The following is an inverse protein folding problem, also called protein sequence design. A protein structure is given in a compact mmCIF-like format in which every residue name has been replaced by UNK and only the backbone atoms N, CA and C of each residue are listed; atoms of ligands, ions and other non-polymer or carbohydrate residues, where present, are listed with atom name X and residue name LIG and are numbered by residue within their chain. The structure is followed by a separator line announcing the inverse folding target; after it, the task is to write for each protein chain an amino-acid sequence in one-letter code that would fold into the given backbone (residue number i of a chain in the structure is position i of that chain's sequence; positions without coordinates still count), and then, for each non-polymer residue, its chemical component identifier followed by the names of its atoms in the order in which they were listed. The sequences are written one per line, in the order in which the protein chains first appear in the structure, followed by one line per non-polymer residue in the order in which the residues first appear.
data_IF_582742827102
#
_entry.id   IF_582742827102
#
_cell.length_a   1.000
_cell.length_b   1.000
_cell.length_c   1.000
_cell.angle_alpha   90.00
_cell.angle_beta   90.00
_cell.angle_gamma   90.00
#
_symmetry.space_group_name_H-M   'P 1'
#
loop_
_entity.id
_entity.type
_entity.pdbx_description
1 polymer ?
#
# COMPACT_ATOMS: atom_id res chain seq x y z
N UNK A 1 35.27 7.16 -31.14
CA UNK A 1 36.16 8.13 -29.80
C UNK A 1 35.43 7.58 -28.16
N UNK A 2 34.43 7.61 -28.08
CA UNK A 2 34.01 7.61 -26.47
C UNK A 2 34.62 6.19 -25.68
N UNK A 3 34.52 5.44 -26.71
CA UNK A 3 35.37 4.20 -25.67
C UNK A 3 36.99 4.43 -25.59
N UNK A 4 37.63 5.20 -26.10
CA UNK A 4 38.92 5.48 -25.98
C UNK A 4 39.03 6.20 -24.53
N UNK A 5 38.27 6.74 -23.88
CA UNK A 5 37.98 7.66 -22.54
C UNK A 5 38.12 6.34 -21.03
N UNK A 6 39.09 5.72 -21.25
CA UNK A 6 39.62 4.54 -20.43
C UNK A 6 39.85 4.96 -18.68
N UNK A 7 39.99 6.14 -18.61
CA UNK A 7 39.81 6.86 -17.33
C UNK A 7 38.18 7.14 -16.84
N UNK A 8 37.23 7.00 -17.83
CA UNK A 8 35.69 7.03 -17.40
C UNK A 8 35.18 6.34 -15.86
N UNK A 9 34.77 6.94 -15.14
CA UNK A 9 33.93 6.55 -13.88
C UNK A 9 32.68 6.52 -14.13
N UNK A 10 31.87 7.66 -14.77
CA UNK A 10 30.88 7.57 -14.84
C UNK A 10 30.14 7.76 -16.36
N UNK A 11 29.30 6.83 -16.56
CA UNK A 11 28.54 7.07 -17.83
C UNK A 11 26.82 6.92 -18.27
N UNK A 12 26.46 8.40 -18.50
CA UNK A 12 25.27 8.98 -18.74
C UNK A 12 24.60 8.29 -19.72
N UNK A 13 23.98 8.04 -20.78
CA UNK A 13 23.56 7.87 -22.17
C UNK A 13 21.61 7.36 -21.86
N UNK A 14 21.31 7.65 -20.67
CA UNK A 14 20.09 7.61 -20.79
C UNK A 14 19.02 8.26 -21.38
N UNK A 15 17.81 8.35 -21.76
CA UNK A 15 16.93 8.92 -22.54
C UNK A 15 17.29 9.49 -23.93
N UNK A 16 17.70 8.51 -24.94
CA UNK A 16 18.32 8.80 -26.38
C UNK A 16 17.24 7.28 -27.07
N UNK A 17 17.41 7.45 -28.30
CA UNK A 17 17.22 6.34 -29.41
C UNK A 17 18.83 5.44 -29.95
N UNK A 18 19.41 4.84 -28.75
CA UNK A 18 20.66 4.21 -29.12
C UNK A 18 19.96 2.62 -29.56
N UNK A 19 20.09 2.42 -30.70
CA UNK A 19 20.21 1.00 -31.01
C UNK A 19 21.25 0.01 -31.04
N UNK A 20 22.36 0.00 -30.37
CA UNK A 20 23.34 -1.01 -30.20
C UNK A 20 24.26 0.01 -28.62
N UNK A 21 24.58 -1.27 -27.72
CA UNK A 21 25.57 -1.20 -27.07
C UNK A 21 26.64 -2.24 -27.78
N UNK A 22 27.83 -1.38 -28.38
CA UNK A 22 28.49 -2.21 -28.90
C UNK A 22 29.91 -2.46 -27.82
N UNK A 23 30.96 -4.04 -28.29
CA UNK A 23 31.71 -4.98 -27.49
C UNK A 23 32.76 -4.10 -27.03
N UNK A 24 33.01 -2.91 -27.63
CA UNK A 24 34.08 -1.82 -27.04
C UNK A 24 33.69 -1.21 -25.61
N UNK A 25 32.27 -1.43 -25.24
CA UNK A 25 31.93 -0.75 -23.73
C UNK A 25 32.78 -1.54 -22.99
N UNK A 26 33.75 -2.72 -23.10
CA UNK A 26 35.09 -3.38 -22.31
C UNK A 26 35.75 -2.59 -22.00
N UNK A 27 36.07 -1.58 -22.98
CA UNK A 27 37.36 -0.74 -22.57
C UNK A 27 36.93 0.45 -21.53
N UNK A 28 36.21 0.56 -20.99
CA UNK A 28 36.23 1.80 -20.28
C UNK A 28 36.14 0.45 -18.68
N UNK A 29 37.49 -0.13 -18.60
CA UNK A 29 37.42 -0.70 -17.32
C UNK A 29 37.42 0.07 -16.01
N UNK A 30 37.22 1.12 -16.15
CA UNK A 30 37.68 2.30 -14.75
C UNK A 30 35.79 2.49 -14.74
N UNK A 31 34.66 1.99 -15.39
CA UNK A 31 33.90 2.37 -15.12
C UNK A 31 32.37 1.81 -14.16
N UNK A 32 32.66 3.04 -12.85
CA UNK A 32 31.82 2.57 -11.58
C UNK A 32 30.35 3.27 -11.88
N UNK A 33 29.66 3.70 -12.11
CA UNK A 33 28.42 3.98 -13.48
C UNK A 33 28.00 4.11 -14.36
N UNK A 34 26.88 3.16 -14.96
CA UNK A 34 26.75 3.19 -15.71
C UNK A 34 25.08 3.23 -16.24
N UNK A 35 24.35 4.48 -16.65
CA UNK A 35 23.22 4.51 -16.81
C UNK A 35 22.93 4.50 -18.58
N UNK A 36 22.31 3.44 -19.31
CA UNK A 36 21.82 3.62 -20.47
C UNK A 36 20.64 3.54 -20.78
N UNK A 37 19.31 3.61 -19.77
CA UNK A 37 17.99 3.43 -19.77
C UNK A 37 17.48 4.19 -20.88
N UNK A 38 15.96 3.92 -20.82
CA UNK A 38 15.40 4.28 -22.34
C UNK A 38 16.20 4.56 -23.41
N UNK A 39 16.64 3.79 -24.02
CA UNK A 39 17.17 3.39 -25.28
C UNK A 39 16.10 2.33 -25.82
N UNK A 40 16.99 2.14 -27.50
CA UNK A 40 16.23 1.44 -27.99
C UNK A 40 17.42 0.34 -28.66
N UNK A 41 17.85 -0.22 -27.28
CA UNK A 41 19.38 -1.40 -26.87
C UNK A 41 18.24 -3.11 -26.70
N UNK A 42 18.82 -3.86 -27.92
CA UNK A 42 18.13 -5.16 -27.99
C UNK A 42 18.74 -5.91 -26.83
N UNK A 43 19.86 -6.02 -27.12
CA UNK A 43 21.04 -6.98 -26.42
C UNK A 43 22.12 -6.24 -25.83
N UNK A 44 22.97 -6.89 -24.58
CA UNK A 44 23.85 -6.32 -23.99
C UNK A 44 24.70 -7.19 -24.47
N UNK A 45 26.16 -6.80 -24.56
CA UNK A 45 27.51 -7.42 -25.47
C UNK A 45 27.69 -8.33 -24.23
N UNK A 46 28.08 -9.72 -24.48
CA UNK A 46 28.67 -10.75 -23.37
C UNK A 46 30.08 -9.83 -22.72
N UNK A 47 30.92 -8.74 -23.41
CA UNK A 47 32.00 -8.03 -23.28
C UNK A 47 31.54 -7.11 -21.97
N UNK A 48 30.54 -7.11 -21.77
CA UNK A 48 30.07 -6.46 -20.38
C UNK A 48 31.00 -6.75 -18.88
N UNK A 49 31.00 -8.26 -19.21
CA UNK A 49 31.59 -9.07 -18.01
C UNK A 49 33.17 -8.27 -17.21
N UNK A 50 33.50 -7.52 -18.38
CA UNK A 50 35.28 -6.81 -18.22
C UNK A 50 35.46 -5.45 -17.70
N UNK A 51 33.88 -5.35 -17.52
CA UNK A 51 33.43 -3.72 -16.41
C UNK A 51 33.63 -4.38 -15.03
N UNK A 52 34.65 -4.73 -14.86
CA UNK A 52 35.04 -5.47 -13.42
C UNK A 52 34.69 -4.09 -11.86
N UNK A 53 35.03 -2.76 -12.26
CA UNK A 53 34.90 -1.94 -11.52
C UNK A 53 33.47 -1.20 -11.18
N UNK A 54 31.60 -1.50 -11.97
CA UNK A 54 31.10 -1.43 -12.29
C UNK A 54 30.55 -1.90 -11.03
N UNK A 55 29.70 -0.48 -10.10
CA UNK A 55 28.81 -0.58 -8.95
C UNK A 55 27.65 -0.35 -9.08
N UNK A 56 27.44 0.59 -10.03
CA UNK A 56 25.76 1.02 -10.33
C UNK A 56 25.28 0.67 -12.04
N UNK A 57 24.34 0.08 -11.77
CA UNK A 57 23.86 0.01 -13.57
C UNK A 57 22.63 0.49 -13.70
N UNK A 58 22.15 1.23 -14.12
CA UNK A 58 20.47 0.90 -15.06
C UNK A 58 20.70 0.81 -16.55
N UNK A 59 19.98 -0.31 -16.76
CA UNK A 59 19.37 -0.54 -18.43
C UNK A 59 18.41 -0.51 -18.46
N UNK A 60 17.28 -0.28 -17.42
CA UNK A 60 15.47 0.07 -17.52
C UNK A 60 15.31 0.76 -19.07
N UNK A 61 14.34 -0.01 -19.20
CA UNK A 61 12.95 0.85 -20.16
C UNK A 61 14.22 0.63 -21.78
N UNK A 62 14.52 -0.61 -21.77
CA UNK A 62 14.86 -0.87 -23.79
C UNK A 62 14.81 -2.57 -23.58
N UNK A 63 14.75 -2.86 -25.02
CA UNK A 63 13.78 -3.30 -25.75
C UNK A 63 14.58 -5.07 -25.37
N UNK A 64 14.80 -5.38 -23.73
CA UNK A 64 16.17 -6.24 -23.57
C UNK A 64 15.06 -7.57 -23.49
N UNK A 65 15.12 -8.96 -23.92
CA UNK A 65 14.40 -10.14 -23.88
C UNK A 65 15.37 -11.12 -22.78
N UNK A 66 16.55 -11.01 -22.75
CA UNK A 66 17.43 -11.67 -21.65
C UNK A 66 19.20 -11.14 -21.14
N UNK A 67 19.23 -11.25 -20.03
CA UNK A 67 20.88 -10.65 -19.84
C UNK A 67 22.09 -11.54 -20.15
N UNK A 68 23.03 -11.26 -20.88
CA UNK A 68 23.91 -11.74 -21.31
C UNK A 68 25.09 -13.02 -20.39
N UNK A 69 25.26 -14.26 -20.56
CA UNK A 69 25.89 -14.87 -19.13
C UNK A 69 26.87 -13.93 -18.51
N UNK A 70 27.76 -13.22 -19.00
CA UNK A 70 28.33 -12.27 -18.91
C UNK A 70 28.37 -11.44 -17.76
N UNK A 71 27.18 -11.01 -17.45
CA UNK A 71 26.08 -10.05 -16.86
C UNK A 71 26.57 -10.39 -15.28
N UNK A 72 26.11 -11.78 -14.66
CA UNK A 72 26.37 -12.11 -13.39
C UNK A 72 27.76 -12.19 -13.28
N UNK A 73 29.28 -11.79 -13.84
CA UNK A 73 29.79 -11.89 -13.61
C UNK A 73 30.61 -10.39 -13.00
N UNK A 74 29.60 -9.15 -12.96
CA UNK A 74 29.90 -8.07 -12.63
C UNK A 74 29.30 -8.23 -11.10
N UNK A 75 30.30 -8.39 -9.89
CA UNK A 75 30.44 -9.16 -8.70
C UNK A 75 30.59 -7.91 -7.79
N UNK A 76 30.89 -6.79 -8.33
CA UNK A 76 31.35 -5.27 -7.18
C UNK A 76 29.80 -4.07 -7.99
N UNK A 77 28.73 -5.14 -8.47
CA UNK A 77 27.24 -4.43 -8.64
C UNK A 77 26.56 -4.41 -7.29
N UNK A 78 26.30 -3.18 -6.59
CA UNK A 78 25.24 -3.00 -5.60
C UNK A 78 23.86 -2.46 -5.80
N UNK A 79 23.79 -1.30 -6.61
CA UNK A 79 22.58 -0.89 -7.55
C UNK A 79 22.83 -1.84 -8.66
N UNK A 80 21.66 -1.97 -9.29
CA UNK A 80 20.69 -2.93 -10.67
C UNK A 80 19.68 -2.03 -10.36
N UNK A 81 19.73 -1.30 -11.73
CA UNK A 81 18.08 -0.95 -12.70
C UNK A 81 18.04 -2.08 -13.62
N UNK A 82 16.74 -2.85 -13.56
CA UNK A 82 16.39 -3.60 -14.87
C UNK A 82 14.72 -3.46 -15.15
N UNK A 83 14.24 -2.10 -14.49
CA UNK A 83 12.86 -2.16 -15.28
C UNK A 83 12.50 -1.92 -16.42
N UNK A 84 11.39 -2.69 -16.59
CA UNK A 84 10.80 -2.59 -17.85
C UNK A 84 11.51 -2.83 -19.39
N UNK A 85 12.35 -4.26 -19.50
CA UNK A 85 12.99 -4.41 -19.95
C UNK A 85 12.41 -5.92 -20.82
N UNK A 86 11.13 -6.38 -20.65
CA UNK A 86 10.39 -7.66 -21.03
C UNK A 86 11.21 -8.72 -20.72
N UNK A 87 11.65 -9.08 -19.57
CA UNK A 87 12.56 -10.25 -18.77
C UNK A 87 11.44 -11.21 -18.00
N UNK A 88 11.85 -12.44 -19.04
CA UNK A 88 10.66 -13.43 -18.70
C UNK A 88 11.17 -14.65 -17.77
N UNK A 89 12.58 -14.15 -17.30
CA UNK A 89 13.19 -15.53 -16.34
C UNK A 89 14.78 -14.55 -16.00
N UNK A 90 15.44 -14.99 -14.93
CA UNK A 90 16.65 -14.52 -14.81
C UNK A 90 17.79 -15.49 -15.04
N UNK A 91 18.92 -15.09 -15.59
CA UNK A 91 19.74 -16.38 -15.40
C UNK A 91 20.16 -17.09 -14.16
N UNK A 92 20.13 -18.18 -14.13
CA UNK A 92 20.23 -19.22 -13.00
C UNK A 92 21.44 -19.26 -12.14
N UNK A 93 22.24 -18.54 -12.23
CA UNK A 93 23.01 -17.97 -11.68
C UNK A 93 23.53 -16.29 -11.18
N UNK A 94 22.06 -15.68 -11.28
CA UNK A 94 22.15 -14.39 -11.32
C UNK A 94 22.12 -14.12 -9.77
N UNK A 95 22.15 -15.09 -8.69
CA UNK A 95 22.97 -14.81 -6.85
C UNK A 95 24.33 -14.61 -7.10
N UNK A 96 25.00 -15.45 -8.38
CA UNK A 96 26.63 -14.43 -8.26
C UNK A 96 26.23 -12.86 -7.83
N UNK A 97 25.66 -12.29 -8.16
CA UNK A 97 26.15 -10.75 -7.53
C UNK A 97 25.32 -10.67 -6.51
N UNK A 98 26.07 -11.31 -5.66
CA UNK A 98 26.02 -11.38 -4.30
C UNK A 98 26.40 -10.38 -3.25
N UNK A 99 26.60 -8.92 -4.00
CA UNK A 99 26.93 -7.27 -3.53
C UNK A 99 25.63 -6.55 -3.54
N UNK A 100 24.54 -7.01 -4.30
CA UNK A 100 23.58 -6.08 -4.49
C UNK A 100 22.52 -5.68 -3.09
N UNK A 101 22.52 -4.09 -3.01
CA UNK A 101 22.00 -3.46 -2.21
C UNK A 101 20.04 -3.24 -2.44
N UNK A 102 20.34 -2.78 -3.94
CA UNK A 102 19.53 -2.73 -4.75
C UNK A 102 19.02 -3.13 -5.71
N UNK A 103 17.88 -3.78 -6.17
CA UNK A 103 17.59 -4.55 -7.50
C UNK A 103 16.11 -4.08 -7.72
N UNK A 104 16.02 -3.98 -8.90
CA UNK A 104 14.99 -3.23 -9.77
C UNK A 104 14.65 -3.70 -10.72
N UNK A 105 13.70 -4.98 -11.01
CA UNK A 105 12.88 -5.70 -11.65
C UNK A 105 11.58 -5.37 -12.22
N UNK A 106 10.76 -4.19 -11.54
CA UNK A 106 9.37 -3.72 -12.25
C UNK A 106 9.21 -3.89 -13.71
N UNK A 107 8.24 -3.76 -13.94
CA UNK A 107 7.56 -4.07 -14.96
C UNK A 107 8.19 -4.76 -16.46
N UNK A 108 8.21 -6.36 -15.94
CA UNK A 108 8.76 -7.32 -16.63
C UNK A 108 7.72 -8.68 -16.55
N UNK A 109 7.92 -9.45 -17.20
CA UNK A 109 7.42 -11.12 -17.43
C UNK A 109 8.14 -11.93 -16.03
N UNK A 110 8.55 -11.67 -15.13
CA UNK A 110 8.85 -12.20 -14.21
C UNK A 110 7.84 -13.51 -13.37
N UNK A 111 8.19 -14.93 -13.49
CA UNK A 111 7.13 -15.66 -13.29
C UNK A 111 7.55 -16.39 -11.86
N UNK A 112 8.90 -16.29 -11.88
CA UNK A 112 9.40 -16.94 -10.62
C UNK A 112 10.94 -16.54 -10.30
N UNK A 113 11.69 -16.68 -9.05
CA UNK A 113 12.72 -16.24 -8.85
C UNK A 113 13.58 -17.53 -9.01
N UNK A 114 14.94 -17.82 -9.51
CA UNK A 114 16.10 -18.94 -9.45
C UNK A 114 16.33 -19.10 -8.19
N UNK A 115 16.98 -20.37 -7.76
CA UNK A 115 16.94 -20.61 -6.23
C UNK A 115 18.43 -19.81 -6.03
N UNK A 116 19.35 -19.44 -6.69
CA UNK A 116 20.54 -19.11 -6.56
C UNK A 116 20.25 -17.46 -5.97
N UNK A 117 19.01 -17.30 -6.66
CA UNK A 117 18.77 -15.63 -5.89
C UNK A 117 18.27 -15.30 -4.20
N UNK A 118 18.99 -16.92 -3.50
CA UNK A 118 19.01 -16.57 -1.64
C UNK A 118 20.11 -16.17 -1.79
N UNK A 119 21.38 -16.34 -2.62
CA UNK A 119 22.67 -15.50 -2.66
C UNK A 119 22.45 -13.79 -2.42
N UNK A 120 21.55 -13.30 -2.42
CA UNK A 120 21.66 -11.89 -2.72
C UNK A 120 21.47 -11.79 -0.93
N UNK A 121 21.78 -11.79 0.22
CA UNK A 121 22.20 -11.66 1.27
C UNK A 121 22.22 -9.83 1.76
N UNK A 122 22.65 -9.01 0.78
CA UNK A 122 22.41 -7.65 1.34
C UNK A 122 21.60 -7.11 0.56
N UNK A 123 20.82 -7.50 0.01
CA UNK A 123 19.92 -7.15 -0.19
C UNK A 123 18.76 -6.32 0.84
N UNK A 124 18.60 -4.67 0.70
CA UNK A 124 18.30 -3.26 1.32
C UNK A 124 17.07 -3.44 0.80
N UNK A 125 17.23 -3.08 -0.72
CA UNK A 125 15.85 -2.95 -1.19
C UNK A 125 15.54 -3.76 -2.80
N UNK A 126 14.21 -4.31 -2.46
CA UNK A 126 13.41 -5.34 -4.19
C UNK A 126 12.41 -4.65 -4.85
N UNK A 127 12.34 -4.65 -5.58
CA UNK A 127 10.96 -4.11 -6.76
C UNK A 127 11.34 -5.31 -7.45
N UNK A 128 9.68 -5.98 -7.50
CA UNK A 128 9.12 -6.95 -8.30
C UNK A 128 7.92 -6.53 -8.65
N UNK A 129 7.65 -5.26 -7.88
CA UNK A 129 6.19 -4.69 -8.95
C UNK A 129 5.98 -5.42 -10.41
N UNK A 130 4.46 -5.32 -10.93
CA UNK A 130 4.03 -5.31 -12.32
C UNK A 130 5.00 -6.60 -12.94
N UNK A 131 4.60 -7.38 -12.40
CA UNK A 131 5.53 -9.04 -13.23
C UNK A 131 4.08 -10.29 -12.91
N UNK A 132 4.43 -11.22 -13.68
CA UNK A 132 3.36 -12.46 -13.29
C UNK A 132 4.09 -13.59 -12.16
N UNK A 133 4.44 -13.22 -11.39
CA UNK A 133 4.78 -13.80 -9.95
C UNK A 133 3.91 -14.23 -9.13
N UNK A 134 3.03 -15.44 -9.54
CA UNK A 134 1.70 -16.41 -8.90
C UNK A 134 2.52 -16.95 -7.35
N UNK A 135 4.01 -17.38 -6.72
CA UNK A 135 3.99 -17.71 -5.86
C UNK A 135 5.27 -17.01 -5.17
N UNK A 136 5.60 -16.37 -3.88
CA UNK A 136 6.71 -15.57 -3.56
C UNK A 136 7.43 -17.10 -3.20
N UNK A 137 8.79 -17.41 -3.46
CA UNK A 137 9.41 -18.79 -2.47
C UNK A 137 10.20 -18.55 -1.31
N UNK A 138 10.07 -19.59 -0.19
CA UNK A 138 10.36 -19.73 1.08
C UNK A 138 11.95 -18.89 1.41
N UNK A 139 12.63 -18.57 -0.13
CA UNK A 139 14.03 -18.23 -0.19
C UNK A 139 13.55 -16.58 0.37
N UNK A 140 12.61 -15.85 0.10
CA UNK A 140 12.64 -14.73 0.52
C UNK A 140 12.79 -14.45 1.95
N UNK A 141 12.88 -15.30 2.69
CA UNK A 141 13.56 -15.60 4.24
C UNK A 141 14.81 -15.50 4.53
N UNK A 142 15.42 -15.35 3.35
CA UNK A 142 17.39 -15.27 3.49
C UNK A 142 17.60 -13.97 3.31
N UNK A 143 16.61 -12.77 3.60
CA UNK A 143 17.02 -11.57 2.75
C UNK A 143 17.22 -10.77 4.24
N UNK A 144 17.88 -10.78 5.10
CA UNK A 144 17.56 -10.43 6.63
C UNK A 144 18.13 -9.04 6.85
N UNK A 145 18.38 -8.18 5.30
CA UNK A 145 19.06 -7.08 5.45
C UNK A 145 17.95 -6.28 4.74
N UNK A 146 17.08 -7.00 3.88
CA UNK A 146 15.78 -6.25 3.23
C UNK A 146 14.87 -5.28 4.49
N UNK A 147 15.03 -3.93 3.73
CA UNK A 147 14.01 -3.03 4.34
C UNK A 147 12.34 -2.46 3.59
N UNK A 148 13.13 -2.62 2.07
CA UNK A 148 11.58 -2.29 1.39
C UNK A 148 11.56 -3.48 0.51
N UNK A 149 10.01 -4.10 0.44
CA UNK A 149 9.93 -4.95 -0.51
C UNK A 149 8.37 -4.88 -1.22
N UNK A 150 8.46 -4.61 -2.78
CA UNK A 150 7.20 -3.88 -3.51
C UNK A 150 7.31 -5.39 -4.38
N UNK A 151 5.57 -5.54 -3.88
CA UNK A 151 5.24 -7.16 -5.42
C UNK A 151 4.10 -6.52 -5.46
N UNK A 152 3.50 -5.64 -5.61
CA UNK A 152 2.42 -4.72 -5.83
C UNK A 152 2.19 -5.14 -7.70
N UNK A 153 1.10 -5.22 -7.94
CA UNK A 153 0.78 -5.72 -9.30
C UNK A 153 1.14 -7.17 -9.98
N UNK A 154 1.12 -8.27 -9.07
CA UNK A 154 1.53 -9.63 -9.30
C UNK A 154 0.12 -10.31 -8.92
N UNK A 155 0.57 -11.84 -8.93
CA UNK A 155 -0.66 -12.98 -9.24
C UNK A 155 -0.47 -13.71 -7.87
N UNK A 156 0.22 -13.21 -6.59
CA UNK A 156 0.18 -13.54 -5.67
C UNK A 156 -0.95 -13.99 -4.82
N UNK A 157 -1.12 -15.58 -4.67
CA UNK A 157 -2.48 -16.20 -3.55
C UNK A 157 -2.02 -15.79 -2.33
N UNK A 158 -1.01 -15.63 -1.47
CA UNK A 158 -0.55 -15.79 -0.13
C UNK A 158 0.75 -15.50 -0.09
N UNK A 159 1.29 -15.38 1.15
CA UNK A 159 3.13 -14.85 1.62
C UNK A 159 3.45 -16.87 2.01
N UNK A 160 4.80 -17.03 1.97
CA UNK A 160 5.14 -17.44 2.86
C UNK A 160 5.40 -17.38 3.96
N UNK A 161 5.51 -18.51 5.18
CA UNK A 161 5.55 -18.19 6.40
C UNK A 161 7.13 -17.63 6.73
N UNK A 162 8.01 -17.82 5.54
CA UNK A 162 9.27 -17.10 5.97
C UNK A 162 9.55 -15.75 5.94
N UNK A 163 8.73 -15.39 5.63
CA UNK A 163 8.27 -13.40 5.35
C UNK A 163 8.73 -12.77 7.01
N UNK A 164 8.60 -14.02 8.23
CA UNK A 164 8.86 -13.70 9.52
C UNK A 164 10.09 -13.12 9.43
N UNK A 165 10.77 -14.14 8.69
CA UNK A 165 12.49 -13.48 8.98
C UNK A 165 13.01 -12.30 8.50
N UNK A 166 12.00 -11.41 7.81
CA UNK A 166 12.71 -10.16 7.42
C UNK A 166 12.50 -8.83 8.57
N UNK A 167 12.71 -8.92 9.26
CA UNK A 167 12.89 -8.13 10.82
C UNK A 167 13.32 -6.96 10.75
N UNK A 168 13.98 -6.32 9.62
CA UNK A 168 14.38 -5.14 9.17
C UNK A 168 13.49 -4.44 8.08
N UNK A 169 12.44 -5.37 7.72
CA UNK A 169 11.55 -4.88 6.51
C UNK A 169 10.89 -3.81 7.16
N UNK A 170 10.34 -2.36 6.54
CA UNK A 170 10.07 -0.76 7.29
C UNK A 170 8.96 -1.17 6.19
N UNK A 171 8.55 -1.29 4.91
CA UNK A 171 8.07 -1.37 3.95
C UNK A 171 7.61 -2.57 3.09
N UNK A 172 6.26 -2.94 3.60
CA UNK A 172 5.99 -4.23 2.67
C UNK A 172 4.95 -3.92 1.35
N UNK A 173 4.98 -3.74 0.28
CA UNK A 173 3.70 -3.58 -0.86
C UNK A 173 3.47 -4.91 -1.09
N UNK A 174 2.05 -5.30 -0.95
CA UNK A 174 1.56 -6.70 -1.87
C UNK A 174 0.11 -6.09 -2.55
N UNK A 175 -0.18 -4.68 -2.66
CA UNK A 175 -1.04 -4.23 -3.28
C UNK A 175 -1.49 -4.92 -4.86
N UNK A 176 -2.96 -4.71 -5.40
CA UNK A 176 -3.35 -5.24 -6.66
C UNK A 176 -2.46 -6.90 -6.84
N UNK A 177 -2.98 -7.63 -5.98
CA UNK A 177 -2.37 -9.16 -6.07
C UNK A 177 -3.85 -10.10 -5.84
N UNK A 178 -4.18 -11.00 -5.73
CA UNK A 178 -5.30 -12.37 -5.34
C UNK A 178 -5.19 -13.03 -4.08
N UNK A 179 -4.27 -11.62 -3.42
CA UNK A 179 -4.08 -13.09 -1.64
C UNK A 179 -5.47 -12.77 -1.05
N UNK A 180 -5.63 -14.22 -0.93
CA UNK A 180 -6.63 -15.14 0.08
C UNK A 180 -6.65 -14.62 1.32
N UNK A 181 -5.75 -14.98 1.95
CA UNK A 181 -5.41 -14.93 3.50
C UNK A 181 -4.10 -14.39 3.26
N UNK A 182 -3.30 -13.89 4.53
CA UNK A 182 -2.19 -13.69 5.11
C UNK A 182 -1.43 -14.65 6.13
N UNK A 183 -0.05 -15.20 6.28
CA UNK A 183 -0.15 -15.94 7.31
C UNK A 183 0.11 -15.01 8.43
N UNK A 184 0.18 -16.25 10.05
CA UNK A 184 -0.05 -15.39 11.02
C UNK A 184 1.83 -14.88 11.40
N UNK A 185 2.75 -15.13 10.32
CA UNK A 185 4.09 -15.14 10.39
C UNK A 185 4.31 -13.60 10.20
N UNK A 186 3.63 -13.04 9.92
CA UNK A 186 2.62 -11.66 9.29
C UNK A 186 3.49 -10.54 10.16
N UNK A 187 3.11 -11.06 11.74
CA UNK A 187 3.61 -10.47 13.12
C UNK A 187 5.10 -10.76 13.53
N UNK A 188 5.96 -11.41 12.82
CA UNK A 188 7.44 -11.68 12.05
C UNK A 188 8.17 -10.27 11.92
N UNK A 189 7.24 -9.39 11.23
CA UNK A 189 8.02 -8.15 10.93
C UNK A 189 7.92 -6.69 11.92
N UNK A 190 8.71 -7.32 12.44
CA UNK A 190 8.99 -6.67 13.89
C UNK A 190 9.51 -4.69 13.68
N UNK A 191 9.82 -4.35 12.09
CA UNK A 191 10.25 -3.05 11.92
C UNK A 191 9.13 -2.33 11.26
N UNK A 192 8.58 -3.45 10.49
CA UNK A 192 7.65 -2.93 9.67
C UNK A 192 6.43 -1.57 10.06
N UNK A 193 6.75 -0.71 9.25
CA UNK A 193 6.12 0.94 9.11
C UNK A 193 4.66 1.16 8.27
N UNK A 194 5.06 0.79 7.19
CA UNK A 194 3.84 0.77 5.65
C UNK A 194 3.57 -0.79 5.21
N UNK A 195 2.51 -0.97 5.40
CA UNK A 195 1.65 -2.55 4.99
C UNK A 195 1.10 -2.18 4.23
N UNK A 196 0.67 -2.24 2.86
CA UNK A 196 0.17 -2.04 1.43
C UNK A 196 -0.75 -3.52 1.25
N UNK A 197 -1.67 -3.51 1.26
CA UNK A 197 -2.63 -5.22 0.46
C UNK A 197 -3.86 -4.11 -0.17
N UNK A 198 -3.59 -3.11 -0.34
CA UNK A 198 -4.58 -2.98 -1.09
C UNK A 198 -5.21 -4.00 -2.12
N UNK A 199 -6.35 -3.68 -2.82
CA UNK A 199 -7.18 -4.87 -4.00
C UNK A 199 -6.53 -5.93 -4.19
N UNK A 200 -6.63 -6.67 -3.07
CA UNK A 200 -6.75 -8.31 -2.65
C UNK A 200 -7.79 -9.02 -3.09
N UNK A 201 -8.22 -10.34 -2.22
CA UNK A 201 -8.97 -10.87 -1.79
C UNK A 201 -9.35 -11.26 -0.43
N UNK A 202 -8.29 -10.70 0.29
CA UNK A 202 -8.36 -10.91 1.39
C UNK A 202 -9.96 -10.50 2.69
N UNK A 203 -10.74 -12.19 2.56
CA UNK A 203 -11.62 -12.12 3.44
C UNK A 203 -11.53 -11.95 5.42
N UNK A 204 -10.29 -12.00 5.65
CA UNK A 204 -9.82 -11.77 7.33
C UNK A 204 -8.49 -11.46 7.25
N UNK A 205 -7.87 -10.71 8.26
CA UNK A 205 -6.53 -10.77 8.70
C UNK A 205 -6.05 -11.20 10.14
N UNK A 206 -4.75 -12.11 9.96
CA UNK A 206 -4.89 -12.63 11.10
C UNK A 206 -4.52 -12.49 12.22
N UNK A 207 -4.54 -13.04 13.64
CA UNK A 207 -4.01 -12.21 14.87
C UNK A 207 -2.46 -11.81 14.70
N UNK A 208 -1.52 -12.37 14.14
CA UNK A 208 -0.45 -11.78 13.67
C UNK A 208 -0.24 -10.06 13.42
N UNK A 209 -1.29 -10.03 12.67
CA UNK A 209 -1.23 -7.92 12.48
C UNK A 209 -1.13 -7.24 14.09
N UNK A 210 -1.42 -8.03 15.21
CA UNK A 210 -1.74 -6.90 16.50
C UNK A 210 0.22 -7.36 17.19
N UNK A 211 1.19 -7.98 16.60
CA UNK A 211 2.24 -8.12 16.60
C UNK A 211 3.28 -6.38 16.36
N UNK A 212 2.60 -5.71 15.15
CA UNK A 212 3.05 -4.71 14.32
C UNK A 212 3.17 -4.08 15.22
N UNK A 213 3.82 -3.33 16.19
CA UNK A 213 4.33 -2.49 17.10
C UNK A 213 4.17 -1.35 16.48
N UNK A 214 5.12 -1.02 15.24
CA UNK A 214 6.09 -0.28 14.84
C UNK A 214 4.86 0.18 13.45
N UNK A 215 3.95 -0.36 13.41
CA UNK A 215 3.28 0.21 11.85
C UNK A 215 2.55 1.22 12.67
N UNK A 216 2.60 2.34 11.03
CA UNK A 216 2.30 3.50 11.02
C UNK A 216 1.22 4.42 9.54
N UNK A 217 1.43 3.17 8.84
CA UNK A 217 0.12 3.44 7.38
C UNK A 217 0.37 1.67 7.34
N UNK A 218 -1.52 1.53 7.77
CA UNK A 218 -1.87 0.79 7.18
C UNK A 218 -3.45 0.26 5.63
N UNK A 219 -2.91 0.13 4.55
CA UNK A 219 -4.41 0.33 3.42
C UNK A 219 -4.49 -1.42 3.25
N UNK A 220 -5.53 -1.91 3.48
CA UNK A 220 -6.18 -2.94 2.86
C UNK A 220 -7.68 -2.33 2.11
N UNK A 221 -8.02 -1.48 1.59
CA UNK A 221 -8.92 -1.01 1.04
C UNK A 221 -8.83 -2.39 -0.26
N UNK A 222 -10.48 -2.12 -0.71
CA UNK A 222 -10.67 -2.94 -2.24
C UNK A 222 -10.26 -4.28 -1.78
N UNK A 223 -10.82 -4.65 -0.37
CA UNK A 223 -10.82 -6.29 -0.07
C UNK A 223 -12.20 -7.12 0.41
N UNK A 224 -12.62 -7.83 0.92
CA UNK A 224 -13.52 -8.68 0.98
C UNK A 224 -13.64 -8.68 2.81
N UNK A 225 -13.25 -8.00 3.23
CA UNK A 225 -13.00 -8.39 4.90
C UNK A 225 -14.45 -8.09 5.36
N UNK A 226 -14.52 -8.97 6.17
CA UNK A 226 -16.15 -9.03 6.91
C UNK A 226 -16.22 -8.47 8.26
N UNK A 227 -14.53 -8.59 8.79
CA UNK A 227 -14.53 -7.41 10.27
C UNK A 227 -12.84 -7.53 10.63
N UNK A 228 -12.81 -6.59 11.41
CA UNK A 228 -11.48 -7.09 11.92
C UNK A 228 -10.99 -7.80 12.89
N UNK A 229 -9.83 -8.48 13.09
CA UNK A 229 -9.46 -8.97 14.17
C UNK A 229 -9.15 -8.02 15.30
N UNK A 230 -9.88 -8.65 16.72
CA UNK A 230 -9.59 -7.52 18.19
C UNK A 230 -7.80 -7.34 18.23
N UNK A 231 -7.40 -7.95 17.60
CA UNK A 231 -5.82 -7.75 18.39
C UNK A 231 -5.48 -6.45 17.02
N UNK A 232 -5.74 -5.93 16.33
CA UNK A 232 -5.60 -4.58 15.44
C UNK A 232 -5.27 -3.13 16.58
N UNK A 233 -5.78 -3.64 17.58
CA UNK A 233 -5.54 -2.30 18.62
C UNK A 233 -4.62 -2.85 19.27
N UNK A 234 -3.63 -3.63 19.29
CA UNK A 234 -2.08 -3.51 19.87
C UNK A 234 -1.03 -2.87 18.44
N UNK A 235 -1.55 -2.58 17.63
CA UNK A 235 -0.69 -1.77 16.71
C UNK A 235 -0.39 0.10 17.21
N UNK A 236 -0.05 -0.11 18.13
CA UNK A 236 -0.05 0.70 19.04
C UNK A 236 0.41 2.59 18.54
N UNK A 237 1.59 2.02 17.20
CA UNK A 237 1.55 3.61 16.27
C UNK A 237 0.87 3.87 15.59
N UNK A 238 -0.06 3.33 14.46
CA UNK A 238 -0.99 2.97 13.55
C UNK A 238 -1.55 4.81 13.84
N UNK A 239 -1.06 5.29 12.70
CA UNK A 239 -1.45 6.77 12.43
C UNK A 239 -2.89 6.52 11.26
N UNK A 240 -2.37 5.66 10.14
CA UNK A 240 -3.60 5.40 9.01
C UNK A 240 -3.76 4.26 8.49
N UNK A 241 -5.18 4.72 8.85
CA UNK A 241 -5.99 3.12 8.42
C UNK A 241 -6.75 3.40 7.57
N UNK A 242 -6.92 2.45 6.59
CA UNK A 242 -7.53 2.50 5.02
C UNK A 242 -8.28 1.45 4.93
N UNK A 243 -9.57 1.45 4.88
CA UNK A 243 -10.29 0.03 4.67
C UNK A 243 -11.55 0.14 4.17
N UNK A 244 -11.77 1.27 3.24
CA UNK A 244 -12.53 1.54 2.09
C UNK A 244 -12.95 0.22 1.03
N UNK A 245 -13.63 0.72 0.77
CA UNK A 245 -14.69 -0.89 0.08
C UNK A 245 -14.17 -2.02 0.28
N UNK A 246 -14.54 -2.25 1.64
CA UNK A 246 -14.77 -3.93 2.15
C UNK A 246 -16.24 -4.32 2.33
N UNK A 247 -16.55 -5.09 3.32
CA UNK A 247 -18.05 -5.87 3.92
C UNK A 247 -17.70 -5.67 5.38
N UNK A 248 -17.34 -5.06 5.81
CA UNK A 248 -16.85 -4.89 7.34
C UNK A 248 -18.55 -4.35 8.07
N UNK A 249 -18.75 -5.25 8.39
CA UNK A 249 -20.53 -4.82 9.21
C UNK A 249 -20.03 -4.21 10.57
N UNK A 250 -19.30 -4.54 11.48
CA UNK A 250 -18.54 -3.99 12.49
C UNK A 250 -17.67 -3.69 12.81
N UNK A 251 -16.30 -2.79 14.15
CA UNK A 251 -15.39 -2.94 14.63
C UNK A 251 -15.40 -3.20 15.64
N UNK A 252 -14.25 -4.20 16.61
CA UNK A 252 -14.20 -4.41 17.44
C UNK A 252 -14.13 -3.15 18.59
N UNK A 253 -13.92 -3.19 19.28
CA UNK A 253 -13.84 -2.35 20.74
C UNK A 253 -12.65 -2.33 20.62
N UNK A 254 -11.83 -2.80 20.75
CA UNK A 254 -10.04 -2.99 20.84
C UNK A 254 -9.52 -1.81 19.73
N UNK A 255 -10.70 -1.36 19.02
CA UNK A 255 -9.89 0.44 17.69
C UNK A 255 -9.99 1.36 18.72
N UNK A 256 -10.66 1.03 19.74
CA UNK A 256 -10.19 2.59 20.68
C UNK A 256 -8.77 2.42 21.63
N UNK A 257 -7.94 1.25 21.18
CA UNK A 257 -6.78 1.39 21.88
C UNK A 257 -5.86 1.94 20.81
N UNK A 258 -6.52 2.72 19.55
CA UNK A 258 -5.05 3.56 18.51
C UNK A 258 -4.96 4.56 18.87
N UNK A 259 -4.67 4.99 19.78
CA UNK A 259 -5.22 6.38 20.47
C UNK A 259 -3.95 7.32 19.66
N UNK A 260 -2.81 6.77 18.67
CA UNK A 260 -2.22 7.60 18.08
C UNK A 260 -3.06 7.89 16.16
N UNK A 261 -3.73 7.12 16.13
CA UNK A 261 -4.79 7.40 14.84
C UNK A 261 -5.29 8.54 14.56
N UNK A 262 -4.65 9.17 13.22
CA UNK A 262 -5.39 10.37 12.55
C UNK A 262 -5.92 10.79 11.39
N UNK A 263 -6.24 9.25 10.68
CA UNK A 263 -6.64 8.90 9.65
C UNK A 263 -7.59 7.61 9.54
N UNK A 264 -8.78 7.37 9.72
CA UNK A 264 -9.61 6.45 9.65
C UNK A 264 -10.55 6.77 8.57
N UNK A 265 -10.59 6.19 7.27
CA UNK A 265 -11.13 5.98 6.56
C UNK A 265 -11.92 4.51 6.39
N UNK A 266 -13.66 4.43 6.58
CA UNK A 266 -14.27 3.05 6.30
C UNK A 266 -15.39 2.94 5.15
N UNK A 267 -15.24 4.06 4.40
CA UNK A 267 -16.03 4.67 3.32
C UNK A 267 -16.57 3.02 2.52
N UNK A 268 -17.19 3.32 2.21
CA UNK A 268 -18.51 2.22 1.44
C UNK A 268 -18.31 0.25 2.03
N UNK A 269 -18.60 0.51 3.18
CA UNK A 269 -18.11 -0.66 4.13
C UNK A 269 -19.97 -1.29 4.26
N UNK A 270 -20.39 -1.69 5.31
CA UNK A 270 -21.62 -2.49 5.78
C UNK A 270 -21.84 -2.06 7.35
N UNK A 271 -21.43 -1.15 8.30
CA UNK A 271 -20.93 -0.94 9.28
C UNK A 271 -22.56 -0.37 9.21
N UNK A 272 -23.28 -1.32 10.50
CA UNK A 272 -24.88 -0.45 10.62
C UNK A 272 -24.90 0.50 12.14
N UNK A 273 -23.78 0.24 13.24
CA UNK A 273 -22.80 1.31 14.35
C UNK A 273 -21.70 1.02 14.56
N UNK A 274 -21.23 2.03 15.34
CA UNK A 274 -19.71 2.66 15.18
C UNK A 274 -19.44 1.95 17.29
N UNK A 275 -18.93 1.34 17.91
CA UNK A 275 -18.42 1.20 19.36
C UNK A 275 -18.51 2.33 19.90
N UNK A 276 -18.55 2.37 21.05
CA UNK A 276 -18.29 3.74 22.09
C UNK A 276 -17.02 4.02 22.00
N UNK A 277 -16.21 2.93 21.79
CA UNK A 277 -14.61 3.12 22.20
C UNK A 277 -14.26 3.62 20.50
N UNK A 278 -14.98 4.08 19.50
CA UNK A 278 -14.34 4.84 19.27
C UNK A 278 -13.76 6.55 19.47
N UNK A 279 -14.81 6.92 20.43
CA UNK A 279 -14.22 8.13 21.02
C UNK A 279 -12.91 8.36 22.12
N UNK A 280 -12.60 7.23 22.18
CA UNK A 280 -11.06 7.35 22.56
C UNK A 280 -9.57 7.68 21.27
N UNK A 281 -10.26 7.58 20.40
CA UNK A 281 -9.51 8.11 19.56
C UNK A 281 -8.92 9.77 19.37
N UNK A 282 -8.17 10.18 20.57
CA UNK A 282 -7.99 11.19 20.74
C UNK A 282 -7.36 11.90 19.88
N UNK A 283 -6.43 11.79 18.87
CA UNK A 283 -5.48 12.51 17.61
C UNK A 283 -6.17 12.07 16.70
N UNK A 284 -7.80 11.38 16.27
CA UNK A 284 -8.01 11.14 15.36
C UNK A 284 -8.71 12.62 14.37
N UNK A 285 -8.21 12.90 13.56
CA UNK A 285 -8.13 14.31 12.61
C UNK A 285 -9.24 13.99 11.63
N UNK A 286 -9.12 12.89 11.00
CA UNK A 286 -10.10 12.44 9.56
C UNK A 286 -11.20 11.31 10.06
N UNK A 287 -12.44 11.26 9.98
CA UNK A 287 -13.19 10.26 10.01
C UNK A 287 -13.97 10.17 8.46
N UNK A 288 -14.02 9.34 8.00
CA UNK A 288 -14.65 8.96 6.95
C UNK A 288 -15.40 7.56 7.07
N UNK A 289 -16.84 7.54 6.68
CA UNK A 289 -17.72 6.51 6.56
C UNK A 289 -18.51 6.56 6.20
N UNK A 290 -18.58 7.12 4.92
CA UNK A 290 -19.24 6.99 3.65
C UNK A 290 -20.06 6.05 2.87
N UNK A 291 -21.07 5.93 2.40
CA UNK A 291 -21.73 5.29 1.88
C UNK A 291 -21.30 3.50 3.04
N UNK A 292 -22.31 3.82 3.91
CA UNK A 292 -22.32 2.56 4.88
C UNK A 292 -23.58 2.46 5.40
N UNK A 293 -23.95 1.92 6.44
CA UNK A 293 -25.65 1.83 6.56
C UNK A 293 -25.94 2.27 8.30
N UNK A 294 -24.62 3.01 9.37
CA UNK A 294 -25.17 3.95 9.85
C UNK A 294 -26.48 4.12 10.27
N UNK A 295 -27.18 3.94 11.46
CA UNK A 295 -28.27 4.31 11.57
C UNK A 295 -28.23 5.53 13.18
N UNK A 296 -27.56 6.10 13.43
CA UNK A 296 -26.92 6.59 14.31
C UNK A 296 -25.62 6.66 14.36
N UNK A 297 -24.47 8.12 15.27
CA UNK A 297 -23.55 7.88 15.82
C UNK A 297 -23.79 8.08 17.86
N UNK A 298 -22.90 7.03 18.35
CA UNK A 298 -22.43 7.34 19.59
C UNK A 298 -22.15 8.56 19.70
N UNK A 299 -22.47 8.64 21.19
CA UNK A 299 -22.33 10.05 21.98
C UNK A 299 -21.04 10.72 22.63
N UNK A 300 -19.95 9.38 22.45
CA UNK A 300 -18.42 9.20 22.61
C UNK A 300 -18.16 9.82 21.36
N UNK A 301 -18.42 10.01 20.16
CA UNK A 301 -18.11 11.34 18.46
C UNK A 301 -17.81 12.45 19.18
N UNK A 302 -18.35 13.12 20.35
CA UNK A 302 -18.11 13.95 20.88
C UNK A 302 -16.86 14.29 21.37
N UNK A 303 -16.50 12.81 21.83
CA UNK A 303 -14.65 13.05 22.44
C UNK A 303 -13.39 13.13 21.53
N UNK A 304 -13.84 13.18 20.39
CA UNK A 304 -12.99 13.01 19.27
C UNK A 304 -12.25 14.61 19.21
N UNK A 305 -11.74 15.28 19.98
CA UNK A 305 -11.34 16.85 20.14
C UNK A 305 -10.22 17.78 19.24
N UNK A 306 -10.31 16.66 18.30
CA UNK A 306 -8.60 16.44 17.07
C UNK A 306 -9.31 16.92 15.96
N UNK A 307 -11.00 15.83 15.83
CA UNK A 307 -11.68 15.88 14.55
C UNK A 307 -12.30 17.07 13.93
N UNK A 308 -11.53 17.30 12.71
CA UNK A 308 -11.94 18.49 12.05
C UNK A 308 -12.47 18.07 10.69
N UNK A 309 -12.63 16.63 10.52
CA UNK A 309 -13.22 16.28 9.08
C UNK A 309 -14.09 15.30 9.68
N UNK A 310 -15.23 15.05 9.57
CA UNK A 310 -16.21 14.02 9.64
C UNK A 310 -16.89 13.90 8.63
N UNK A 311 -16.77 12.81 7.70
CA UNK A 311 -17.80 11.72 6.45
C UNK A 311 -18.60 11.17 6.94
N UNK A 312 -20.01 11.10 7.02
CA UNK A 312 -20.92 10.62 6.73
C UNK A 312 -22.26 10.80 5.70
N UNK A 313 -21.61 11.01 4.49
CA UNK A 313 -22.57 10.93 3.59
C UNK A 313 -22.90 9.55 3.25
N UNK A 314 -23.65 9.55 2.47
CA UNK A 314 -24.96 7.40 2.14
C UNK A 314 -24.54 7.07 3.20
N UNK A 315 -25.39 7.35 4.00
CA UNK A 315 -25.51 6.28 5.24
C UNK A 315 -27.20 6.48 5.72
N UNK A 316 -27.65 5.98 6.83
CA UNK A 316 -29.33 5.70 7.05
C UNK A 316 -29.44 6.61 8.39
N UNK A 317 -28.82 7.90 8.99
CA UNK A 317 -28.78 8.73 9.58
C UNK A 317 -29.87 9.48 10.07
N UNK A 318 -30.86 9.40 11.21
CA UNK A 318 -31.64 9.89 11.60
C UNK A 318 -32.10 11.27 12.75
N UNK A 319 -30.45 11.53 13.29
CA UNK A 319 -29.75 12.38 13.52
C UNK A 319 -28.28 12.65 13.92
N UNK A 320 -27.48 13.44 14.59
CA UNK A 320 -26.38 13.52 15.16
C UNK A 320 -26.37 13.61 16.78
N UNK A 321 -26.08 13.10 17.26
CA UNK A 321 -25.85 13.14 18.90
C UNK A 321 -25.24 14.78 19.03
N UNK A 322 -26.32 15.41 20.33
CA UNK A 322 -25.57 17.04 20.56
C UNK A 322 -23.89 17.43 20.99
N UNK A 323 -23.02 15.82 21.20
CA UNK A 323 -21.75 16.41 21.42
C UNK A 323 -21.18 16.43 20.51
N UNK A 324 -21.33 16.25 19.11
CA UNK A 324 -20.82 16.35 17.67
C UNK A 324 -20.65 18.18 17.67
N UNK A 325 -21.32 18.88 18.54
CA UNK A 325 -21.56 20.54 18.78
C UNK A 325 -20.46 21.01 19.40
N UNK A 326 -19.65 20.48 20.09
CA UNK A 326 -18.44 20.10 20.95
C UNK A 326 -16.83 20.22 19.80
N UNK A 327 -17.05 19.68 18.72
CA UNK A 327 -15.93 19.30 17.94
C UNK A 327 -15.34 20.48 16.92
N UNK A 328 -14.93 20.87 16.90
CA UNK A 328 -13.97 21.97 16.09
C UNK A 328 -13.76 21.52 14.39
N UNK A 329 -15.25 20.81 13.73
CA UNK A 329 -14.84 20.33 12.48
C UNK A 329 -14.77 21.82 11.57
N UNK A 330 -14.38 21.31 10.80
CA UNK A 330 -13.92 22.12 9.84
C UNK A 330 -14.57 21.93 8.23
N UNK A 331 -15.14 20.73 8.11
CA UNK A 331 -15.62 20.11 6.95
C UNK A 331 -16.75 18.83 7.68
N UNK A 332 -17.96 19.03 7.09
CA UNK A 332 -18.85 17.71 7.65
C UNK A 332 -19.62 17.76 6.49
N UNK A 333 -19.99 15.92 6.30
CA UNK A 333 -20.53 15.77 4.70
C UNK A 333 -21.73 15.01 5.23
N UNK A 334 -23.13 15.40 4.90
CA UNK A 334 -24.30 14.45 5.19
C UNK A 334 -25.25 14.43 4.29
N UNK A 335 -24.43 14.17 2.85
CA UNK A 335 -25.27 14.27 1.74
C UNK A 335 -26.17 12.81 2.13
N UNK A 336 -26.89 12.23 1.12
CA UNK A 336 -27.42 11.11 0.82
C UNK A 336 -27.96 10.40 2.22
N UNK A 337 -28.38 11.05 3.28
CA UNK A 337 -28.61 10.48 4.78
C UNK A 337 -30.52 11.02 4.63
N UNK A 338 -31.07 12.06 3.91
CA UNK A 338 -32.43 12.09 3.77
C UNK A 338 -32.13 12.56 2.35
N UNK A 339 -33.96 12.33 2.12
CA UNK A 339 -34.51 12.94 0.78
C UNK A 339 -34.40 14.33 0.43
N UNK A 340 -34.28 15.23 1.53
CA UNK A 340 -34.65 16.42 1.40
C UNK A 340 -33.29 17.05 2.51
N UNK A 341 -32.09 17.45 2.17
CA UNK A 341 -31.67 18.16 3.26
C UNK A 341 -32.10 19.58 3.80
N UNK A 342 -32.50 19.67 4.94
CA UNK A 342 -33.12 21.39 5.38
C UNK A 342 -31.65 21.48 5.95
N UNK A 343 -31.13 23.33 5.90
CA UNK A 343 -29.78 24.18 6.49
C UNK A 343 -30.26 24.36 7.78
N UNK A 344 -31.09 23.66 8.26
CA UNK A 344 -31.18 23.95 10.26
C UNK A 344 -31.64 23.23 10.80
N UNK A 345 -30.28 22.80 11.66
CA UNK A 345 -30.57 22.14 13.06
C UNK A 345 -31.10 22.09 13.98
N UNK A 346 -31.85 21.28 14.22
CA UNK A 346 -32.97 21.72 15.59
C UNK A 346 -32.50 20.57 16.88
N UNK A 347 -32.62 21.01 17.91
CA UNK A 347 -32.65 20.36 19.05
C UNK A 347 -33.75 19.99 19.48
N UNK A 348 -33.79 18.33 19.35
CA UNK A 348 -35.11 17.01 19.95
C UNK A 348 -34.29 16.20 20.90
N UNK A 349 -35.42 15.21 21.08
CA UNK A 349 -35.42 14.43 22.16
C UNK A 349 -35.40 13.36 21.93
N UNK A 350 -34.40 12.48 21.44
CA UNK A 350 -34.52 11.09 21.21
C UNK A 350 -35.58 10.11 22.19
N UNK A 351 -36.74 9.75 21.33
CA UNK A 351 -37.65 8.96 22.11
C UNK A 351 -37.01 7.35 23.03
N UNK A 352 -36.31 7.34 22.45
CA UNK A 352 -36.20 5.65 23.01
C UNK A 352 -34.83 5.64 24.13
N UNK A 353 -34.27 6.66 24.41
CA UNK A 353 -33.41 7.16 25.53
C UNK A 353 -33.60 8.20 26.10
N UNK A 354 -34.03 9.18 25.83
CA UNK A 354 -34.02 10.29 26.39
C UNK A 354 -33.13 11.54 26.16
N UNK A 355 -32.07 10.93 25.60
CA UNK A 355 -31.03 12.09 25.42
C UNK A 355 -30.99 12.99 24.08
N UNK A 356 -30.71 14.56 24.56
CA UNK A 356 -30.73 15.22 23.28
C UNK A 356 -30.08 14.84 22.06
N UNK A 357 -30.71 15.46 20.79
CA UNK A 357 -30.25 15.09 19.61
C UNK A 357 -30.22 16.18 18.50
N UNK A 358 -29.26 16.67 17.60
CA UNK A 358 -29.64 17.33 16.61
C UNK A 358 -30.26 16.86 15.41
N UNK A 359 -31.45 17.10 15.01
CA UNK A 359 -32.14 16.98 13.98
C UNK A 359 -31.80 18.02 12.91
N UNK A 360 -32.10 17.86 11.96
CA UNK A 360 -32.56 18.43 10.40
C UNK A 360 -33.86 17.51 10.34
N UNK A 361 -34.54 18.65 9.95
CA UNK A 361 -35.90 18.07 9.46
C UNK A 361 -36.07 16.55 8.13
N UNK A 362 -36.02 15.52 8.88
CA UNK A 362 -36.05 14.17 7.89
C UNK A 362 -36.83 13.64 7.58
N UNK A 363 -36.94 13.83 6.06
CA UNK A 363 -38.08 13.01 5.15
C UNK A 363 -37.32 11.50 5.68
N UNK A 364 -38.45 10.50 5.49
CA UNK A 364 -38.06 8.44 5.69
C UNK A 364 -37.21 8.59 4.66
N UNK A 365 -36.18 7.88 4.54
CA UNK A 365 -35.44 7.82 3.69
C UNK A 365 -35.71 6.33 2.78
N UNK A 366 -35.57 6.75 1.65
CA UNK A 366 -36.35 6.42 0.15
C UNK A 366 -35.02 4.75 0.64
N UNK A 367 -35.94 3.50 0.21
CA UNK A 367 -35.02 1.78 0.25
C UNK A 367 -34.13 2.05 -0.95
N UNK A 368 -33.05 1.51 -1.00
CA UNK A 368 -31.91 1.82 -1.46
C UNK A 368 -32.56 1.05 -2.65
N UNK A 369 -32.50 1.03 -3.78
CA UNK A 369 -32.70 0.12 -4.95
C UNK A 369 -31.24 0.03 -5.82
N UNK A 370 -30.66 -1.29 -5.86
CA UNK A 370 -29.53 -1.59 -6.66
C UNK A 370 -29.51 -0.82 -7.95
N UNK A 371 -30.84 -0.74 -9.02
CA UNK A 371 -30.92 -0.93 -10.56
C UNK A 371 -31.21 0.81 -10.62
N UNK A 372 -30.37 1.53 -9.70
CA UNK A 372 -30.68 3.13 -9.92
C UNK A 372 -29.00 4.02 -9.98
N UNK A 373 -28.49 2.86 -10.50
CA UNK A 373 -26.83 3.72 -10.83
C UNK A 373 -26.21 3.87 -12.26
N UNK A 374 -27.64 5.00 -12.62
CA UNK A 374 -27.67 5.49 -13.99
C UNK A 374 -27.87 6.71 -13.98
N UNK A 375 -26.72 7.99 -13.70
CA UNK A 375 -27.16 9.38 -13.69
C UNK A 375 -27.41 10.41 -12.48
N UNK A 376 -27.11 10.33 -11.46
CA UNK A 376 -27.33 11.12 -10.96
C UNK A 376 -25.75 12.00 -10.73
N UNK A 377 -25.64 13.72 -11.17
CA UNK A 377 -24.99 14.80 -10.56
C UNK A 377 -23.98 14.89 -9.17
N UNK A 378 -23.38 14.57 -9.12
CA UNK A 378 -22.68 15.19 -7.70
C UNK A 378 -23.05 16.44 -7.22
N UNK A 379 -24.30 17.11 -6.20
CA UNK A 379 -23.93 17.89 -5.59
C UNK A 379 -23.20 18.03 -4.24
N UNK A 380 -22.47 18.61 -4.16
CA UNK A 380 -20.97 18.91 -2.48
C UNK A 380 -21.90 20.02 -2.26
N UNK A 381 -22.64 19.73 -0.96
CA UNK A 381 -22.55 20.63 0.07
C UNK A 381 -21.49 20.45 0.93
N UNK A 382 -20.96 21.55 0.93
CA UNK A 382 -19.89 21.86 2.00
C UNK A 382 -20.55 22.99 3.27
N UNK A 383 -20.59 22.63 4.27
CA UNK A 383 -21.30 23.73 5.57
C UNK A 383 -19.51 24.20 5.92
N UNK A 384 -19.38 25.00 5.50
CA UNK A 384 -18.18 25.95 6.71
C UNK A 384 -18.72 26.84 7.95
N UNK A 385 -18.18 26.54 8.76
CA UNK A 385 -18.31 26.80 10.20
C UNK A 385 -17.42 28.01 10.08
N UNK A 386 -17.65 29.27 10.66
CA UNK A 386 -16.96 29.86 10.28
C UNK A 386 -16.94 30.48 12.34
#
# INVERSE_FOLDING_TARGET
GLFRLVKLRRLSLSDNEIAQLPADIASLVNLVELDISKNDIPDIPENIKFLKSLQNADISSNPLAKLPAGFVQLKNLTVLGLNDISLSRLPNDFGNLSNLQSLELRENNLRTLPPSFANLTKLERLDLGSNEISELPALIGQFLNLQELWLDCNELFTLPPEIESLKKLTCLDVSENRLEYLPEEIGGLESLTDLHLSQNCLESLPDGIGKLSKLTIFKVDQNRLLSLTPEIGNCESLQELILTENLISELPSSIGKLVNLTNLNLDRNRLSQLPPQIGNLVRLGVLSLRENRLNFLPEETGMLKELHVLDVSGNRLQYLPITVTALNLKALWLAENQSQPMLKFQTDVNERNGAKVLTCFLLPQQEYHPESMGKFFMHFFILEFS
#
